data_IF_924788543748
#
_entry.id   IF_924788543748
#
_cell.length_a   1.000
_cell.length_b   1.000
_cell.length_c   1.000
_cell.angle_alpha   90.00
_cell.angle_beta   90.00
_cell.angle_gamma   90.00
#
_symmetry.space_group_name_H-M   'P 1'
#
loop_
_entity.id
_entity.type
_entity.pdbx_description
1 polymer ?
#
# COMPACT_ATOMS: atom_id res chain seq x y z
N UNK A 1 -32.24 -10.20 9.40
CA UNK A 1 -31.00 -10.39 10.88
C UNK A 1 -29.72 -11.09 9.55
N UNK A 2 -28.79 -11.20 10.24
CA UNK A 2 -27.70 -12.63 9.99
C UNK A 2 -27.49 -11.93 8.23
N UNK A 3 -27.16 -10.92 8.22
CA UNK A 3 -26.43 -10.53 7.20
C UNK A 3 -25.14 -10.77 6.12
N UNK A 4 -24.27 -11.10 7.35
CA UNK A 4 -22.68 -11.36 7.08
C UNK A 4 -22.51 -12.48 6.38
N UNK A 5 -23.73 -13.51 6.78
CA UNK A 5 -23.95 -14.99 6.05
C UNK A 5 -24.03 -14.75 4.99
N UNK A 6 -25.18 -14.23 4.81
CA UNK A 6 -26.12 -13.90 3.29
C UNK A 6 -24.59 -13.35 2.47
N UNK A 7 -23.98 -12.57 2.52
CA UNK A 7 -23.19 -11.90 2.01
C UNK A 7 -21.72 -12.83 1.43
N UNK A 8 -21.56 -13.59 2.83
CA UNK A 8 -20.38 -14.68 2.46
C UNK A 8 -21.05 -15.74 1.67
N UNK A 9 -21.89 -15.97 1.59
CA UNK A 9 -22.55 -17.47 0.68
C UNK A 9 -22.59 -16.70 -0.22
N UNK A 10 -22.71 -15.28 -0.67
CA UNK A 10 -22.86 -14.68 -2.00
C UNK A 10 -21.21 -14.88 -2.69
N UNK A 11 -20.07 -14.19 -2.12
CA UNK A 11 -18.98 -14.74 -2.15
C UNK A 11 -18.28 -15.79 -2.55
N UNK A 12 -19.15 -17.00 -1.55
CA UNK A 12 -18.44 -18.13 -1.94
C UNK A 12 -19.20 -18.78 -3.00
N UNK A 13 -20.51 -18.61 -3.39
CA UNK A 13 -21.01 -19.02 -4.49
C UNK A 13 -20.75 -18.53 -5.81
N UNK A 14 -19.39 -17.23 -6.09
CA UNK A 14 -19.21 -16.83 -6.96
C UNK A 14 -20.06 -15.71 -7.63
N UNK A 15 -21.10 -15.48 -7.15
CA UNK A 15 -22.42 -14.63 -7.66
C UNK A 15 -21.92 -13.12 -7.76
N UNK A 16 -22.26 -12.56 -9.14
CA UNK A 16 -22.08 -11.54 -9.03
C UNK A 16 -23.75 -10.05 -8.49
N UNK A 17 -22.82 -9.50 -7.85
CA UNK A 17 -23.26 -8.95 -6.76
C UNK A 17 -23.33 -6.93 -6.52
N UNK A 18 -24.44 -6.55 -6.39
CA UNK A 18 -24.37 -5.06 -5.87
C UNK A 18 -24.99 -5.09 -4.37
N UNK A 19 -24.37 -4.24 -3.53
CA UNK A 19 -25.11 -3.73 -2.52
C UNK A 19 -25.09 -2.38 -2.02
N UNK A 20 -26.05 -2.13 -1.50
CA UNK A 20 -26.89 -0.59 -0.73
C UNK A 20 -26.78 -1.09 0.43
N UNK A 21 -26.11 0.27 1.35
CA UNK A 21 -26.21 0.58 2.79
C UNK A 21 -27.82 1.28 2.40
N UNK A 22 -28.94 0.86 3.33
CA UNK A 22 -30.42 1.66 3.26
C UNK A 22 -30.36 2.02 4.87
N UNK A 23 -31.31 2.94 5.43
CA UNK A 23 -31.63 3.07 6.84
C UNK A 23 -32.06 1.87 7.72
N UNK A 24 -32.94 1.25 6.84
CA UNK A 24 -33.62 -0.27 6.90
C UNK A 24 -33.11 -1.84 7.25
N UNK A 25 -31.54 -1.25 6.52
CA UNK A 25 -30.24 -2.47 5.97
C UNK A 25 -30.19 -2.46 5.10
N UNK A 26 -28.74 -3.54 4.43
CA UNK A 26 -28.61 -3.66 3.15
C UNK A 26 -29.76 -4.24 1.95
N UNK A 27 -30.02 -3.27 0.90
CA UNK A 27 -30.41 -4.28 -0.20
C UNK A 27 -29.44 -4.60 -1.33
N UNK A 28 -29.50 -5.79 -1.47
CA UNK A 28 -28.45 -6.86 -2.58
C UNK A 28 -29.40 -7.01 -3.68
N UNK A 29 -28.57 -6.59 -4.53
CA UNK A 29 -28.87 -7.51 -6.12
C UNK A 29 -27.75 -8.23 -6.14
N UNK A 30 -28.45 -9.72 -6.56
CA UNK A 30 -27.81 -10.49 -7.48
C UNK A 30 -28.40 -10.56 -8.77
N UNK A 31 -27.19 -9.98 -9.43
CA UNK A 31 -27.13 -10.61 -10.86
C UNK A 31 -27.89 -11.75 -11.54
N UNK A 32 -28.53 -12.34 -12.28
CA UNK A 32 -29.62 -13.18 -12.47
C UNK A 32 -28.78 -14.04 -13.70
N UNK A 33 -28.82 -15.42 -14.41
CA UNK A 33 -27.98 -15.86 -15.16
C UNK A 33 -28.48 -15.53 -16.43
N UNK A 34 -29.72 -14.92 -16.86
CA UNK A 34 -30.23 -14.69 -18.04
C UNK A 34 -29.29 -12.86 -18.78
N UNK A 35 -28.89 -12.42 -17.39
CA UNK A 35 -28.22 -11.20 -17.90
C UNK A 35 -26.81 -11.45 -18.10
N UNK A 36 -26.02 -13.00 -18.39
CA UNK A 36 -24.51 -13.31 -18.05
C UNK A 36 -24.84 -14.89 -19.26
N UNK A 37 -24.76 -14.61 -20.29
CA UNK A 37 -24.98 -15.67 -21.68
C UNK A 37 -23.72 -15.80 -21.77
N UNK A 38 -23.29 -17.17 -21.19
CA UNK A 38 -22.51 -18.23 -21.93
C UNK A 38 -22.60 -19.19 -20.66
N UNK A 39 -22.83 -18.93 -19.23
CA UNK A 39 -22.68 -19.89 -18.14
C UNK A 39 -23.50 -20.28 -17.72
N UNK A 40 -24.66 -20.53 -18.28
CA UNK A 40 -26.32 -19.94 -17.30
C UNK A 40 -26.64 -20.96 -16.26
N UNK A 41 -26.38 -22.58 -16.84
CA UNK A 41 -26.69 -23.40 -15.30
C UNK A 41 -25.99 -23.67 -14.56
N UNK A 42 -23.90 -23.30 -14.30
CA UNK A 42 -23.96 -23.59 -13.69
C UNK A 42 -24.40 -22.39 -12.66
N UNK A 43 -24.36 -21.04 -13.08
CA UNK A 43 -24.63 -19.68 -12.59
C UNK A 43 -26.06 -19.57 -11.57
N UNK A 44 -26.56 -20.34 -12.32
CA UNK A 44 -28.01 -20.24 -11.98
C UNK A 44 -28.37 -21.45 -10.71
N UNK A 45 -27.61 -22.48 -10.58
CA UNK A 45 -27.29 -23.82 -9.79
C UNK A 45 -26.57 -22.87 -8.40
N UNK A 46 -25.96 -22.00 -9.10
CA UNK A 46 -25.49 -21.44 -7.33
C UNK A 46 -26.42 -20.29 -6.88
N UNK A 47 -26.87 -19.34 -7.93
CA UNK A 47 -28.14 -18.81 -7.45
C UNK A 47 -29.21 -19.49 -6.35
N UNK A 48 -29.72 -20.55 -6.87
CA UNK A 48 -30.01 -21.85 -6.20
C UNK A 48 -29.99 -21.97 -4.78
N UNK A 49 -28.70 -21.86 -4.65
CA UNK A 49 -28.13 -22.87 -3.23
C UNK A 49 -27.66 -21.24 -2.63
N UNK A 50 -28.01 -20.19 -2.94
CA UNK A 50 -28.02 -18.95 -2.37
C UNK A 50 -29.25 -18.85 -1.18
N UNK A 51 -30.53 -19.48 -1.92
CA UNK A 51 -31.80 -19.26 -1.50
C UNK A 51 -31.93 -19.84 0.34
N UNK A 52 -31.67 -21.06 0.47
CA UNK A 52 -31.56 -21.50 2.05
C UNK A 52 -31.10 -20.67 3.13
N UNK A 53 -30.07 -20.15 2.42
CA UNK A 53 -29.27 -18.85 3.52
C UNK A 53 -30.12 -17.45 4.16
N UNK A 54 -30.76 -17.11 2.63
CA UNK A 54 -31.73 -16.14 2.67
C UNK A 54 -32.88 -16.50 3.46
N UNK A 55 -33.62 -17.48 3.27
CA UNK A 55 -34.68 -17.84 4.14
C UNK A 55 -34.67 -18.14 5.57
N UNK A 56 -33.16 -18.73 6.15
CA UNK A 56 -32.80 -18.66 7.34
C UNK A 56 -32.68 -17.32 7.78
N UNK A 57 -32.73 -16.05 7.71
CA UNK A 57 -32.37 -15.08 7.92
C UNK A 57 -33.80 -14.04 7.85
N UNK A 58 -33.84 -14.18 9.53
CA UNK A 58 -35.65 -13.61 9.89
C UNK A 58 -35.73 -12.38 9.11
N UNK A 59 -36.84 -12.25 8.54
CA UNK A 59 -37.02 -10.47 7.85
C UNK A 59 -36.80 -10.27 6.50
N UNK A 60 -37.40 -11.44 5.62
CA UNK A 60 -36.57 -11.24 4.52
C UNK A 60 -37.88 -10.86 3.04
N UNK A 61 -37.45 -10.11 2.34
CA UNK A 61 -38.00 -9.98 1.31
C UNK A 61 -37.23 -9.95 -0.25
N UNK A 62 -37.77 -11.17 -1.39
CA UNK A 62 -36.68 -11.79 -2.79
C UNK A 62 -37.87 -11.08 -3.78
N UNK A 63 -37.16 -10.18 -4.43
CA UNK A 63 -38.03 -9.37 -6.12
C UNK A 63 -37.01 -10.34 -7.18
N UNK A 64 -37.34 -11.10 -8.22
CA UNK A 64 -36.88 -11.63 -8.94
C UNK A 64 -37.76 -10.95 -10.30
N UNK A 65 -37.18 -10.35 -11.57
CA UNK A 65 -37.58 -10.27 -12.71
C UNK A 65 -36.99 -11.70 -13.78
N UNK A 66 -38.27 -12.54 -13.95
CA UNK A 66 -38.15 -13.57 -14.55
C UNK A 66 -38.38 -13.51 -16.18
N UNK A 67 -38.18 -14.02 -17.25
CA UNK A 67 -38.14 -14.00 -18.58
C UNK A 67 -39.18 -15.63 -18.70
N UNK A 68 -40.93 -15.25 -18.86
CA UNK A 68 -41.52 -16.16 -18.95
C UNK A 68 -42.42 -16.01 -20.66
N UNK A 69 -43.47 -16.96 -21.20
CA UNK A 69 -44.71 -17.06 -21.95
C UNK A 69 -43.91 -17.89 -23.28
N UNK A 70 -44.56 -18.04 -23.68
CA UNK A 70 -45.10 -18.94 -25.15
C UNK A 70 -43.77 -18.54 -25.89
N UNK A 71 -43.29 -19.17 -27.08
CA UNK A 71 -42.68 -19.34 -28.19
C UNK A 71 -43.22 -18.30 -28.56
N UNK A 72 -42.28 -16.91 -29.03
CA UNK A 72 -43.01 -15.57 -29.69
C UNK A 72 -43.38 -14.61 -29.50
N UNK A 73 -43.67 -14.99 -27.89
CA UNK A 73 -43.89 -13.67 -26.75
C UNK A 73 -43.71 -13.89 -25.54
N UNK A 74 -42.51 -13.58 -25.32
CA UNK A 74 -41.47 -13.20 -24.06
C UNK A 74 -42.24 -12.21 -23.63
N UNK A 75 -42.24 -12.23 -22.16
CA UNK A 75 -42.98 -11.18 -21.26
C UNK A 75 -41.73 -11.18 -20.13
N UNK A 76 -41.85 -10.07 -19.73
CA UNK A 76 -40.69 -9.94 -18.25
C UNK A 76 -41.60 -9.99 -17.47
N UNK A 77 -41.61 -11.31 -16.30
CA UNK A 77 -42.48 -11.02 -15.07
C UNK A 77 -42.03 -10.94 -13.86
N UNK A 78 -42.76 -10.24 -13.03
CA UNK A 78 -41.70 -9.69 -11.40
C UNK A 78 -42.53 -10.69 -10.16
N UNK A 79 -41.44 -11.77 -10.09
CA UNK A 79 -42.08 -12.31 -8.81
C UNK A 79 -41.58 -11.76 -7.49
N UNK A 80 -42.66 -11.57 -6.62
CA UNK A 80 -41.91 -10.94 -5.23
C UNK A 80 -42.53 -12.38 -3.98
N UNK A 81 -41.33 -12.37 -3.41
CA UNK A 81 -41.69 -13.01 -2.03
C UNK A 81 -40.91 -12.84 -0.78
N UNK A 82 -42.14 -12.70 0.10
CA UNK A 82 -42.24 -11.97 1.86
C UNK A 82 -42.49 -13.41 2.69
N UNK A 83 -41.36 -13.46 3.68
CA UNK A 83 -41.43 -14.05 4.76
C UNK A 83 -42.87 -14.36 4.84
N UNK A 84 -43.57 -13.17 5.37
CA UNK A 84 -44.95 -13.50 5.88
C UNK A 84 -45.71 -14.27 5.45
N UNK A 85 -45.72 -14.14 4.13
CA UNK A 85 -46.39 -15.18 2.83
C UNK A 85 -45.99 -16.66 2.56
N UNK A 86 -44.55 -16.91 2.81
CA UNK A 86 -44.00 -17.86 2.50
C UNK A 86 -43.09 -18.70 3.25
N UNK A 87 -42.89 -18.51 4.37
CA UNK A 87 -42.02 -18.56 5.38
C UNK A 87 -42.20 -20.24 5.87
N UNK A 88 -43.79 -20.35 5.79
CA UNK A 88 -43.81 -21.42 6.29
C UNK A 88 -43.19 -22.62 5.38
N UNK A 89 -43.11 -22.48 3.98
CA UNK A 89 -43.59 -23.58 3.08
C UNK A 89 -41.73 -23.59 2.37
N UNK A 90 -40.71 -23.13 3.09
CA UNK A 90 -39.63 -22.73 3.07
C UNK A 90 -39.06 -23.08 4.45
N UNK A 91 -39.68 -23.73 5.33
CA UNK A 91 -38.77 -24.29 6.73
C UNK A 91 -38.35 -25.43 6.52
N UNK A 92 -38.49 -26.74 5.73
CA UNK A 92 -38.05 -27.52 5.00
C UNK A 92 -36.99 -27.52 4.33
N UNK A 93 -36.12 -26.46 3.98
CA UNK A 93 -35.19 -26.31 2.92
C UNK A 93 -33.89 -26.70 4.16
N UNK A 94 -32.66 -27.00 3.54
CA UNK A 94 -31.68 -27.76 4.24
C UNK A 94 -30.87 -26.25 4.90
N UNK A 95 -30.72 -26.26 6.10
CA UNK A 95 -30.22 -25.44 6.95
C UNK A 95 -28.79 -24.88 6.16
N UNK A 96 -28.97 -23.52 6.12
CA UNK A 96 -27.69 -23.28 5.21
C UNK A 96 -26.26 -22.90 6.08
N UNK A 97 -26.63 -23.20 7.31
CA UNK A 97 -25.23 -23.35 8.11
C UNK A 97 -24.52 -24.60 8.33
N UNK A 98 -25.29 -25.45 8.10
CA UNK A 98 -24.50 -26.94 8.52
C UNK A 98 -23.77 -27.29 6.76
N UNK A 99 -24.53 -26.90 5.88
CA UNK A 99 -24.02 -27.02 4.91
C UNK A 99 -22.40 -26.32 5.19
N UNK A 100 -21.63 -25.41 5.72
CA UNK A 100 -20.66 -24.80 5.74
C UNK A 100 -20.40 -24.97 7.45
N UNK A 101 -19.23 -25.60 7.28
CA UNK A 101 -18.17 -25.93 8.61
C UNK A 101 -17.46 -24.75 8.70
N UNK A 102 -17.71 -23.99 9.85
CA UNK A 102 -17.55 -22.64 10.13
C UNK A 102 -16.23 -22.11 9.85
N UNK A 103 -15.46 -22.97 9.61
CA UNK A 103 -13.78 -22.51 9.14
C UNK A 103 -13.22 -22.66 7.59
N UNK A 104 -13.96 -23.21 7.22
CA UNK A 104 -13.89 -23.31 5.39
C UNK A 104 -13.64 -22.20 4.72
N UNK A 105 -12.40 -22.11 3.92
CA UNK A 105 -12.10 -21.25 3.01
C UNK A 105 -13.48 -21.29 1.95
N UNK A 106 -13.92 -20.49 1.60
CA UNK A 106 -14.68 -19.80 0.42
C UNK A 106 -14.78 -20.47 -0.71
N UNK A 107 -13.16 -20.57 -0.93
CA UNK A 107 -12.74 -21.50 -2.39
C UNK A 107 -10.74 -21.97 -2.25
N UNK A 108 -10.69 -22.79 -2.28
CA UNK A 108 -9.80 -23.02 -2.63
C UNK A 108 -8.65 -22.49 -3.20
N UNK A 109 -8.93 -21.88 -4.03
CA UNK A 109 -7.89 -20.23 -4.67
C UNK A 109 -7.72 -19.71 -3.42
N UNK A 110 -8.51 -18.84 -2.50
CA UNK A 110 -8.87 -18.11 -1.26
C UNK A 110 -7.97 -18.91 -0.07
N UNK A 111 -8.23 -20.54 0.29
CA UNK A 111 -7.02 -20.78 1.28
C UNK A 111 -5.75 -21.18 0.71
N UNK A 112 -5.57 -21.32 -0.64
CA UNK A 112 -3.90 -21.69 -0.86
C UNK A 112 -3.31 -20.31 -0.76
N UNK A 113 -4.16 -19.23 -1.53
CA UNK A 113 -3.50 -17.95 -1.73
C UNK A 113 -3.40 -17.10 0.05
N UNK A 114 -4.35 -17.27 1.29
CA UNK A 114 -3.67 -17.34 2.51
C UNK A 114 -2.88 -17.87 2.94
N UNK A 115 -2.79 -18.94 2.82
CA UNK A 115 -1.47 -20.45 3.08
C UNK A 115 -0.21 -19.72 2.39
N UNK A 116 -0.01 -19.45 1.29
CA UNK A 116 1.10 -19.10 0.56
C UNK A 116 1.64 -17.65 1.10
N UNK A 117 0.41 -16.67 1.36
CA UNK A 117 0.68 -15.48 1.69
C UNK A 117 1.55 -15.57 3.04
N UNK A 118 0.44 -16.30 4.02
CA UNK A 118 1.32 -16.35 5.52
C UNK A 118 2.81 -16.86 5.25
N UNK A 119 3.16 -18.03 4.90
CA UNK A 119 4.16 -18.59 4.67
C UNK A 119 5.41 -17.68 3.62
N UNK A 120 5.40 -16.98 2.93
CA UNK A 120 5.80 -15.84 2.65
C UNK A 120 6.70 -14.78 3.62
N UNK A 121 6.17 -14.44 5.12
CA UNK A 121 6.39 -13.99 6.17
C UNK A 121 6.60 -12.44 5.79
N UNK A 122 6.08 -11.39 5.39
CA UNK A 122 6.17 -10.63 4.41
C UNK A 122 6.00 -9.36 5.81
N UNK A 123 5.94 -9.63 7.34
CA UNK A 123 5.35 -8.78 8.47
C UNK A 123 4.35 -8.51 8.02
N UNK A 124 3.08 -8.37 6.70
CA UNK A 124 2.56 -7.99 6.14
C UNK A 124 1.03 -9.21 7.60
N UNK A 125 -0.03 -8.62 7.86
CA UNK A 125 -1.29 -9.40 8.73
C UNK A 125 -2.35 -8.95 7.53
N UNK A 126 -2.64 -10.47 7.33
CA UNK A 126 -3.85 -10.71 6.47
C UNK A 126 -4.57 -10.80 7.24
N UNK A 127 -5.92 -10.59 7.10
CA UNK A 127 -7.08 -10.40 7.25
C UNK A 127 -8.11 -10.81 6.62
N UNK A 128 -9.04 -11.65 6.76
CA UNK A 128 -10.43 -12.66 5.87
C UNK A 128 -11.26 -11.66 6.15
N UNK A 129 -12.18 -11.33 5.27
CA UNK A 129 -13.69 -10.75 5.81
C UNK A 129 -13.22 -9.24 6.25
N UNK A 130 -12.37 -8.57 6.25
CA UNK A 130 -12.66 -7.39 6.87
C UNK A 130 -14.19 -6.31 7.02
N UNK A 131 -13.84 -5.71 7.96
CA UNK A 131 -15.23 -4.62 7.92
C UNK A 131 -15.77 -4.06 6.40
N UNK A 132 -17.50 -4.00 6.20
CA UNK A 132 -17.31 -3.49 5.30
C UNK A 132 -17.08 -1.73 5.06
N UNK A 133 -16.80 -1.59 3.56
CA UNK A 133 -16.35 -0.34 2.94
C UNK A 133 -17.78 -0.12 2.16
N UNK A 134 -18.03 1.10 3.05
CA UNK A 134 -19.29 1.66 2.74
C UNK A 134 -18.91 3.09 2.43
N UNK A 135 -19.20 3.85 0.98
CA UNK A 135 -18.73 4.89 0.34
C UNK A 135 -20.31 5.35 -0.45
N UNK A 136 -20.71 6.25 0.38
CA UNK A 136 -22.21 7.22 0.29
C UNK A 136 -23.27 5.61 0.37
N UNK A 137 -23.96 5.78 -0.42
CA UNK A 137 -25.02 4.30 -0.07
C UNK A 137 -24.55 3.07 -0.49
N UNK A 138 -23.01 3.07 -1.28
CA UNK A 138 -23.00 1.65 -1.80
C UNK A 138 -22.13 1.21 -0.41
N UNK A 139 -22.01 -0.19 -0.22
CA UNK A 139 -21.28 -1.60 0.72
C UNK A 139 -20.62 -2.41 -0.38
N UNK A 140 -19.07 -2.28 0.07
CA UNK A 140 -18.78 -3.58 -0.56
C UNK A 140 -17.70 -3.97 0.41
N UNK A 141 -17.59 -5.15 0.69
CA UNK A 141 -16.84 -6.11 1.53
C UNK A 141 -16.08 -6.86 0.97
N UNK A 142 -14.89 -6.79 1.31
CA UNK A 142 -13.54 -7.31 0.32
C UNK A 142 -13.31 -8.31 1.14
N UNK A 143 -12.48 -9.79 0.30
CA UNK A 143 -12.16 -10.65 0.63
C UNK A 143 -11.03 -10.93 1.61
N UNK A 144 -10.37 -9.83 1.46
CA UNK A 144 -8.56 -9.55 2.58
C UNK A 144 -8.75 -8.06 2.74
N UNK A 145 -7.83 -8.14 3.91
CA UNK A 145 -7.49 -6.28 3.96
C UNK A 145 -5.81 -7.50 4.46
N UNK A 146 -4.95 -6.56 3.95
CA UNK A 146 -3.34 -6.19 3.97
C UNK A 146 -2.98 -5.68 5.38
N UNK A 147 -2.71 -5.80 6.11
CA UNK A 147 -2.39 -4.74 7.20
C UNK A 147 -1.03 -5.11 7.75
N UNK A 148 -0.21 -3.34 7.84
CA UNK A 148 0.95 -3.25 7.88
C UNK A 148 1.39 -2.14 8.84
N UNK A 149 2.27 -1.54 9.71
CA UNK A 149 2.52 -0.07 10.25
C UNK A 149 1.31 1.01 9.91
N UNK A 150 0.39 0.94 10.40
CA UNK A 150 -0.91 1.55 9.16
C UNK A 150 -1.36 1.79 7.94
N UNK A 151 -0.68 1.08 7.19
CA UNK A 151 -0.70 0.58 6.19
C UNK A 151 -1.81 -0.02 5.99
N UNK A 152 -3.06 0.23 4.88
CA UNK A 152 -4.37 -0.78 4.89
C UNK A 152 -4.62 -0.92 3.40
N UNK A 153 -4.29 -2.33 2.61
CA UNK A 153 -5.00 -2.38 1.26
C UNK A 153 -5.83 -3.68 1.25
N UNK A 154 -6.98 -3.49 0.32
CA UNK A 154 -7.60 -4.50 0.27
C UNK A 154 -7.77 -5.29 -0.52
N UNK A 155 -8.59 -6.43 -0.64
CA UNK A 155 -7.86 -7.22 -1.88
C UNK A 155 -9.73 -7.82 -2.30
N UNK A 156 -10.10 -7.87 -3.38
CA UNK A 156 -11.08 -8.77 -3.70
C UNK A 156 -11.08 -10.12 -4.60
N UNK A 157 -11.57 -11.16 -4.58
CA UNK A 157 -11.64 -12.22 -5.63
C UNK A 157 -12.56 -11.80 -6.12
N UNK A 158 -12.93 -11.91 -7.69
CA UNK A 158 -14.13 -12.02 -8.37
C UNK A 158 -13.97 -13.32 -9.20
N UNK A 159 -15.05 -14.24 -8.55
CA UNK A 159 -15.07 -15.56 -9.61
C UNK A 159 -15.89 -15.37 -11.02
N UNK A 160 -17.57 -15.66 -11.28
CA UNK A 160 -17.95 -15.14 -11.99
C UNK A 160 -17.48 -13.56 -12.58
N UNK A 161 -17.46 -13.28 -13.85
CA UNK A 161 -17.45 -11.52 -14.18
C UNK A 161 -17.69 -11.73 -15.85
N UNK A 162 -18.23 -10.53 -15.93
CA UNK A 162 -18.66 -9.86 -17.49
C UNK A 162 -17.90 -8.71 -17.43
N UNK A 163 -17.40 -8.42 -18.61
CA UNK A 163 -16.69 -6.69 -18.73
C UNK A 163 -17.83 -5.67 -18.17
N UNK A 164 -18.95 -6.02 -18.15
CA UNK A 164 -19.89 -4.58 -17.88
C UNK A 164 -20.18 -4.93 -16.48
N UNK A 165 -20.15 -6.01 -15.76
CA UNK A 165 -20.02 -6.59 -14.34
C UNK A 165 -18.53 -5.25 -13.83
N UNK A 166 -17.67 -6.13 -14.24
CA UNK A 166 -16.39 -5.61 -13.72
C UNK A 166 -16.17 -4.25 -13.57
N UNK A 167 -16.71 -3.09 -14.76
CA UNK A 167 -16.48 -1.93 -15.37
C UNK A 167 -17.67 -1.18 -14.47
N UNK A 168 -18.44 -1.55 -14.24
CA UNK A 168 -19.64 -1.48 -13.14
C UNK A 168 -18.93 -1.51 -11.78
N UNK A 169 -18.38 -2.33 -11.41
CA UNK A 169 -17.84 -3.04 -9.44
C UNK A 169 -16.83 -1.53 -9.74
N UNK A 170 -15.36 -1.87 -10.66
CA UNK A 170 -14.51 -0.72 -10.69
C UNK A 170 -14.87 0.77 -10.70
N UNK A 171 -15.71 1.07 -10.91
CA UNK A 171 -16.42 2.39 -11.33
C UNK A 171 -16.88 2.53 -9.88
N UNK A 172 -17.82 1.73 -9.12
CA UNK A 172 -17.96 2.05 -7.76
C UNK A 172 -16.52 2.32 -6.81
N UNK A 173 -15.79 0.73 -7.32
CA UNK A 173 -14.59 1.10 -6.42
C UNK A 173 -13.76 2.93 -6.17
N UNK A 174 -13.72 2.97 -7.47
CA UNK A 174 -12.88 4.24 -7.71
C UNK A 174 -13.75 5.67 -6.74
N UNK A 175 -14.98 5.48 -6.43
CA UNK A 175 -15.75 6.41 -5.74
C UNK A 175 -15.43 6.43 -3.99
N UNK A 176 -14.75 5.22 -3.59
CA UNK A 176 -13.93 4.86 -2.55
C UNK A 176 -13.01 5.82 -2.20
N UNK A 177 -12.87 6.76 -1.62
CA UNK A 177 -11.54 7.74 -0.98
C UNK A 177 -10.58 7.25 -0.62
N UNK A 178 -9.05 6.92 -0.96
CA UNK A 178 -8.55 7.01 -0.03
C UNK A 178 -7.85 5.01 0.29
N UNK A 179 -8.91 4.36 -0.35
CA UNK A 179 -8.63 3.08 -0.57
C UNK A 179 -7.60 2.71 -1.70
N UNK A 180 -6.32 1.94 -1.27
CA UNK A 180 -5.64 1.00 -2.09
C UNK A 180 -6.16 -0.39 -1.60
N UNK A 181 -6.87 -1.07 -3.30
CA UNK A 181 -7.37 -1.94 -3.62
C UNK A 181 -6.67 -2.95 -4.81
N UNK A 182 -6.78 -4.44 -4.75
CA UNK A 182 -6.61 -5.16 -5.56
C UNK A 182 -7.96 -5.99 -5.93
N UNK A 183 -7.82 -6.25 -7.24
CA UNK A 183 -8.84 -7.14 -7.79
C UNK A 183 -8.16 -8.22 -8.09
N UNK A 184 -8.40 -9.32 -7.93
CA UNK A 184 -8.41 -10.32 -8.24
C UNK A 184 -9.66 -11.03 -9.05
N UNK A 185 -9.34 -11.52 -10.71
CA UNK A 185 -10.26 -11.82 -11.47
C UNK A 185 -10.07 -13.10 -12.14
N UNK A 186 -10.62 -14.28 -11.81
CA UNK A 186 -10.61 -15.66 -12.62
C UNK A 186 -10.67 -15.63 -14.18
N UNK A 187 -9.53 -15.56 -14.85
CA UNK A 187 -9.65 -15.21 -16.55
C UNK A 187 -10.21 -16.29 -16.99
N UNK A 188 -10.46 -17.56 -15.91
CA UNK A 188 -11.41 -18.52 -16.95
C UNK A 188 -12.77 -18.45 -16.86
N UNK A 189 -13.82 -18.12 -15.82
CA UNK A 189 -15.08 -17.46 -15.57
C UNK A 189 -14.88 -16.19 -16.43
N UNK A 190 -14.43 -15.58 -17.30
CA UNK A 190 -15.03 -14.81 -17.75
C UNK A 190 -15.27 -14.56 -19.36
N UNK A 191 -16.43 -13.76 -19.78
CA UNK A 191 -17.00 -13.74 -20.86
C UNK A 191 -16.52 -13.20 -22.13
N UNK A 192 -15.94 -12.28 -22.16
CA UNK A 192 -14.45 -12.03 -23.30
C UNK A 192 -13.36 -11.42 -22.60
N UNK A 193 -12.52 -11.24 -23.68
CA UNK A 193 -11.52 -10.60 -23.71
C UNK A 193 -11.25 -8.95 -22.98
N UNK A 194 -11.09 -8.36 -21.96
CA UNK A 194 -10.97 -7.31 -21.53
C UNK A 194 -9.75 -6.45 -22.11
N UNK A 195 -10.38 -5.20 -22.74
CA UNK A 195 -9.29 -4.11 -23.47
C UNK A 195 -8.68 -3.53 -22.13
N UNK A 196 -7.63 -3.26 -22.19
CA UNK A 196 -6.67 -2.64 -21.03
C UNK A 196 -6.99 -1.46 -20.97
N UNK A 197 -8.29 -0.67 -20.60
CA UNK A 197 -8.51 0.44 -19.59
C UNK A 197 -7.45 0.32 -18.61
N UNK A 198 -6.77 1.92 -18.70
CA UNK A 198 -6.03 2.46 -17.21
C UNK A 198 -7.05 2.37 -16.29
N UNK A 199 -6.99 1.85 -14.96
CA UNK A 199 -7.76 1.46 -13.71
C UNK A 199 -6.66 1.93 -12.98
N UNK A 200 -7.36 2.66 -11.99
CA UNK A 200 -6.43 2.95 -10.75
C UNK A 200 -6.49 2.03 -9.26
N UNK A 201 -7.44 0.92 -9.34
CA UNK A 201 -7.28 -0.43 -8.96
C UNK A 201 -6.52 -1.21 -9.90
N UNK A 202 -6.19 -1.91 -9.07
CA UNK A 202 -5.16 -3.13 -10.04
C UNK A 202 -5.26 -4.10 -10.20
N UNK A 203 -6.38 -4.65 -11.22
CA UNK A 203 -6.97 -6.23 -11.61
C UNK A 203 -5.57 -6.75 -11.89
N UNK A 204 -5.52 -8.12 -10.92
CA UNK A 204 -4.90 -9.11 -11.95
C UNK A 204 -6.04 -9.76 -11.72
N UNK A 205 -5.19 -10.89 -13.17
CA UNK A 205 -5.89 -12.47 -13.39
C UNK A 205 -5.63 -13.63 -13.24
N UNK A 206 -5.87 -14.54 -12.70
CA UNK A 206 -5.46 -15.76 -12.01
C UNK A 206 -6.24 -16.45 -12.54
N UNK A 207 -6.33 -17.96 -12.96
CA UNK A 207 -6.61 -18.95 -13.16
C UNK A 207 -7.40 -20.11 -12.51
N UNK A 208 -5.91 -20.83 -11.95
CA UNK A 208 -5.73 -21.76 -10.50
C UNK A 208 -5.78 -21.00 -9.39
N UNK A 209 -5.02 -20.25 -9.65
CA UNK A 209 -4.21 -19.70 -8.21
C UNK A 209 -3.84 -18.31 -8.19
N UNK A 210 -3.76 -17.39 -7.21
CA UNK A 210 -3.71 -16.12 -6.84
C UNK A 210 -2.14 -15.87 -7.25
N UNK A 211 -1.25 -15.34 -8.34
CA UNK A 211 -0.36 -15.27 -8.51
C UNK A 211 0.16 -14.28 -6.96
N UNK A 212 1.48 -14.90 -5.93
CA UNK A 212 1.53 -13.63 -5.26
C UNK A 212 2.76 -12.76 -5.78
N UNK A 213 3.32 -12.92 -6.80
CA UNK A 213 4.46 -11.70 -6.51
C UNK A 213 4.13 -10.61 -6.87
N UNK A 214 3.26 -10.87 -7.84
CA UNK A 214 2.70 -8.73 -8.20
C UNK A 214 1.75 -8.47 -7.04
N UNK A 215 1.08 -9.38 -6.18
CA UNK A 215 0.72 -8.31 -4.99
C UNK A 215 1.81 -7.78 -3.87
N UNK A 216 2.97 -8.90 -3.66
CA UNK A 216 3.84 -8.38 -2.97
C UNK A 216 4.52 -7.62 -3.79
N UNK A 217 5.05 -7.11 -4.93
CA UNK A 217 5.72 -5.90 -5.49
C UNK A 217 4.96 -4.78 -4.98
N UNK A 218 3.25 -4.89 -5.17
CA UNK A 218 2.90 -3.66 -4.57
C UNK A 218 2.64 -2.80 -3.31
N UNK A 219 2.73 -4.29 -2.52
CA UNK A 219 2.85 -4.05 -1.05
C UNK A 219 4.04 -3.58 -1.12
N UNK A 220 5.13 -3.69 -1.28
CA UNK A 220 6.65 -3.24 -1.43
C UNK A 220 6.56 -1.70 -1.64
N UNK A 221 5.91 -1.26 -3.30
CA UNK A 221 5.91 -0.22 -3.25
C UNK A 221 5.13 0.97 -2.77
N UNK A 222 4.16 0.27 -2.18
CA UNK A 222 3.83 1.22 -0.80
C UNK A 222 4.31 1.71 0.58
N UNK A 223 5.02 0.55 0.77
CA UNK A 223 6.00 0.47 1.86
C UNK A 223 7.20 1.72 1.18
N UNK A 224 7.92 1.53 0.28
CA UNK A 224 8.22 2.31 -0.15
C UNK A 224 8.17 3.47 -0.21
N UNK A 225 6.82 4.21 -0.78
CA UNK A 225 6.16 5.73 -1.01
C UNK A 225 6.44 5.58 0.39
N UNK A 226 5.95 5.22 1.45
CA UNK A 226 5.35 5.91 2.74
C UNK A 226 6.70 5.99 3.26
N UNK A 227 7.83 5.56 3.36
CA UNK A 227 9.14 5.60 3.81
C UNK A 227 9.35 6.74 3.18
N UNK A 228 9.32 7.10 1.81
CA UNK A 228 9.83 8.12 0.83
C UNK A 228 9.05 9.55 1.71
N UNK A 229 7.60 9.33 1.63
CA UNK A 229 6.94 10.62 1.68
C UNK A 229 7.31 10.85 3.52
N UNK A 230 7.59 10.00 4.43
CA UNK A 230 8.10 10.07 5.59
C UNK A 230 9.62 10.61 6.02
N UNK A 231 10.35 10.47 5.04
CA UNK A 231 11.57 10.81 4.60
C UNK A 231 11.43 12.22 4.06
N UNK A 232 10.73 12.72 3.45
CA UNK A 232 10.85 13.56 2.94
C UNK A 232 10.36 14.62 3.22
N UNK A 233 9.26 14.23 4.35
CA UNK A 233 8.32 14.86 5.24
C UNK A 233 9.69 15.16 6.67
N UNK A 234 10.72 14.44 6.83
CA UNK A 234 12.03 14.91 7.52
C UNK A 234 12.85 15.94 6.84
N UNK A 235 13.58 15.46 5.80
CA UNK A 235 13.98 16.42 5.23
C UNK A 235 13.75 17.73 4.92
N UNK A 236 12.25 18.38 4.89
CA UNK A 236 11.66 19.49 5.10
C UNK A 236 11.79 19.91 6.29
N UNK A 237 11.70 19.41 7.70
CA UNK A 237 11.92 19.73 8.62
C UNK A 237 13.29 19.93 8.87
N UNK A 238 14.11 19.12 8.80
CA UNK A 238 15.42 19.13 8.54
C UNK A 238 15.82 20.93 8.20
N UNK A 239 15.46 20.92 6.71
CA UNK A 239 15.69 21.89 6.02
C UNK A 239 15.07 23.37 6.94
N UNK A 240 13.84 23.56 7.37
CA UNK A 240 13.04 24.41 7.97
C UNK A 240 13.55 24.78 9.68
N UNK A 241 14.39 23.48 10.18
CA UNK A 241 15.23 23.89 11.26
C UNK A 241 16.78 24.57 11.51
N UNK A 242 17.13 23.84 9.91
CA UNK A 242 18.59 24.41 9.81
C UNK A 242 18.41 26.00 9.25
N UNK A 243 17.34 26.57 8.52
CA UNK A 243 17.15 28.15 8.10
C UNK A 243 16.85 28.73 9.75
N UNK A 244 16.20 28.27 10.07
CA UNK A 244 16.19 28.69 11.88
C UNK A 244 17.15 28.82 12.38
N UNK A 245 18.10 27.99 12.32
CA UNK A 245 19.56 28.12 13.14
C UNK A 245 20.00 29.07 12.32
N UNK A 246 20.25 30.61 13.16
CA UNK A 246 21.38 31.40 13.04
C UNK A 246 22.95 31.42 13.37
N UNK A 247 23.11 29.85 14.05
CA UNK A 247 24.37 29.49 13.59
C UNK A 247 25.21 28.66 12.04
N UNK A 248 26.34 28.90 11.45
CA UNK A 248 26.81 28.51 10.43
C UNK A 248 27.14 26.86 11.04
N UNK A 249 27.12 26.24 11.74
CA UNK A 249 27.23 24.96 12.65
C UNK A 249 25.65 24.16 13.11
N UNK A 250 25.64 23.30 12.73
CA UNK A 250 24.61 22.41 13.10
C UNK A 250 24.94 21.14 13.53
N UNK A 251 24.65 20.64 14.58
CA UNK A 251 24.83 19.49 15.24
C UNK A 251 23.75 18.55 14.97
N UNK A 252 24.14 17.56 14.69
CA UNK A 252 22.74 16.25 13.81
C UNK A 252 22.51 15.99 15.65
N UNK A 253 23.41 15.64 16.59
CA UNK A 253 22.18 15.41 18.36
C UNK A 253 21.48 16.49 18.72
N UNK A 254 22.09 17.52 18.07
CA UNK A 254 21.08 18.39 18.73
C UNK A 254 20.00 19.14 17.60
N UNK A 255 19.97 18.80 16.48
CA UNK A 255 19.11 18.33 15.85
C UNK A 255 17.75 17.32 15.37
N UNK A 256 18.45 15.83 16.28
CA UNK A 256 17.84 14.68 16.16
C UNK A 256 16.85 15.05 17.15
N UNK A 257 17.27 15.79 18.58
CA UNK A 257 16.66 16.09 19.68
C UNK A 257 15.28 17.28 19.34
N UNK A 258 15.39 17.90 18.17
CA UNK A 258 14.66 19.21 18.13
C UNK A 258 13.62 18.29 17.12
N UNK A 259 13.79 17.50 16.37
CA UNK A 259 13.17 16.78 15.15
C UNK A 259 12.18 15.55 15.63
N UNK A 260 12.92 15.06 17.04
CA UNK A 260 12.25 13.95 17.82
C UNK A 260 12.63 12.52 16.87
N UNK A 261 13.55 12.47 16.62
CA UNK A 261 14.20 11.71 15.38
C UNK A 261 15.21 10.88 16.10
N UNK A 262 15.92 9.69 15.43
CA UNK A 262 17.34 9.29 16.05
C UNK A 262 18.37 10.04 14.98
N UNK A 263 19.32 10.03 15.56
CA UNK A 263 20.69 10.78 14.98
C UNK A 263 20.45 9.89 13.22
N UNK A 264 20.61 8.44 13.45
CA UNK A 264 20.69 7.62 11.92
C UNK A 264 19.47 8.04 11.06
N UNK A 265 18.44 8.07 11.35
CA UNK A 265 17.26 8.98 10.88
C UNK A 265 17.23 10.06 9.92
N UNK A 266 18.34 10.74 10.84
CA UNK A 266 19.00 12.19 10.00
C UNK A 266 19.78 11.80 8.97
N UNK A 267 21.33 11.10 9.45
CA UNK A 267 21.85 10.36 8.54
C UNK A 267 21.42 9.98 7.22
N UNK A 268 20.52 9.04 7.25
CA UNK A 268 19.94 8.20 6.04
C UNK A 268 19.13 9.48 5.08
N UNK A 269 18.62 10.35 5.82
CA UNK A 269 18.08 11.56 5.07
C UNK A 269 18.87 12.84 4.42
N UNK A 270 20.09 12.60 4.81
CA UNK A 270 21.42 13.51 4.26
C UNK A 270 21.67 13.11 3.49
N UNK A 271 21.63 11.77 3.29
CA UNK A 271 22.50 10.75 2.47
C UNK A 271 21.92 10.65 0.77
N UNK A 272 20.30 10.69 1.36
CA UNK A 272 19.45 10.95 0.04
C UNK A 272 18.87 12.36 -0.23
N UNK A 273 19.38 13.05 0.62
CA UNK A 273 19.48 14.83 0.19
C UNK A 273 19.85 15.58 1.10
N UNK A 274 20.86 15.89 0.65
CA UNK A 274 21.82 17.33 1.44
C UNK A 274 20.82 18.67 1.11
N UNK A 275 20.99 19.49 2.02
CA UNK A 275 20.43 20.52 2.43
C UNK A 275 21.06 21.53 0.71
N UNK A 276 20.30 22.62 0.46
CA UNK A 276 21.32 23.17 -0.32
C UNK A 276 22.33 24.51 0.60
N UNK A 277 23.76 24.84 0.22
CA UNK A 277 24.77 25.21 1.10
C UNK A 277 25.47 24.52 2.12
N UNK A 278 25.42 23.33 2.60
CA UNK A 278 25.51 22.86 3.62
C UNK A 278 26.60 21.66 2.90
N UNK A 279 27.36 21.40 4.19
CA UNK A 279 27.60 20.10 4.08
C UNK A 279 28.15 19.15 5.41
N UNK A 280 27.96 18.50 5.08
CA UNK A 280 28.31 17.82 6.60
C UNK A 280 29.52 16.99 6.56
N UNK A 281 29.83 17.17 7.80
CA UNK A 281 31.52 17.07 8.34
C UNK A 281 31.28 16.51 9.53
N UNK A 282 31.55 15.17 9.92
CA UNK A 282 31.56 14.18 11.19
C UNK A 282 30.20 14.00 11.42
N UNK A 283 29.96 15.06 12.27
CA UNK A 283 28.67 14.90 13.61
C UNK A 283 28.03 16.56 13.07
N UNK A 284 28.26 17.38 12.18
CA UNK A 284 27.98 18.63 12.12
C UNK A 284 27.89 19.13 10.74
N UNK A 285 26.51 19.96 10.72
CA UNK A 285 25.90 20.57 9.30
C UNK A 285 26.64 22.02 9.41
N UNK A 286 27.83 22.15 8.22
CA UNK A 286 28.70 23.83 8.21
C UNK A 286 28.19 24.11 6.78
N UNK A 287 27.79 25.46 7.26
CA UNK A 287 27.46 26.47 6.01
C UNK A 287 28.80 26.39 4.84
N UNK A 288 28.26 26.49 3.52
CA UNK A 288 29.30 26.50 2.37
C UNK A 288 30.07 27.67 2.65
N UNK A 289 29.26 28.75 2.71
CA UNK A 289 30.02 30.11 3.13
C UNK A 289 31.06 29.73 4.13
N UNK A 290 30.82 29.49 5.35
CA UNK A 290 32.27 29.24 6.43
C UNK A 290 32.95 28.16 5.95
N UNK A 291 32.46 27.14 4.78
CA UNK A 291 33.73 26.26 4.36
C UNK A 291 34.53 26.92 3.38
N UNK A 292 34.05 28.04 2.76
CA UNK A 292 34.66 28.82 1.75
C UNK A 292 35.65 30.16 2.77
N UNK A 293 35.18 30.61 3.83
CA UNK A 293 35.90 31.34 4.23
C UNK A 293 37.30 30.73 4.66
N UNK A 294 36.82 29.53 5.30
CA UNK A 294 38.22 28.75 6.07
C UNK A 294 39.21 28.34 4.91
N UNK A 295 38.87 27.81 3.69
CA UNK A 295 39.55 27.53 2.25
C UNK A 295 40.20 28.90 2.06
N UNK A 296 39.96 30.09 1.90
CA UNK A 296 40.56 31.15 1.56
C UNK A 296 41.58 31.17 2.73
N UNK A 297 41.28 31.39 3.98
CA UNK A 297 42.53 31.70 5.00
C UNK A 297 43.49 30.33 5.26
N UNK A 298 42.95 28.83 4.37
CA UNK A 298 44.37 27.93 4.51
C UNK A 298 44.56 28.05 3.28
N UNK A 299 44.68 29.26 2.17
CA UNK A 299 45.69 29.21 1.20
C UNK A 299 46.38 30.19 1.04
N UNK A 300 46.26 31.08 2.20
CA UNK A 300 46.80 32.30 2.78
C UNK A 300 48.35 31.91 3.59
N UNK A 301 48.16 30.45 3.83
CA UNK A 301 49.69 30.12 4.80
C UNK A 301 50.51 30.02 4.00
N UNK A 302 51.65 30.68 4.11
CA UNK A 302 53.16 30.54 3.68
C UNK A 302 53.59 29.24 3.66
N UNK A 303 53.64 28.33 4.53
CA UNK A 303 53.79 27.12 4.93
C UNK A 303 52.84 26.22 5.64
N UNK A 304 52.75 25.27 4.88
CA UNK A 304 51.36 24.25 5.24
C UNK A 304 51.58 23.36 6.38
N UNK A 305 52.18 23.61 7.67
CA UNK A 305 51.88 23.07 8.37
C UNK A 305 51.00 22.64 9.55
N UNK A 306 50.66 21.31 9.77
CA UNK A 306 49.20 20.83 10.07
C UNK A 306 49.06 21.75 11.56
N UNK A 307 50.10 21.79 12.46
CA UNK A 307 49.48 22.65 13.83
C UNK A 307 49.16 23.60 13.24
N UNK A 308 49.30 24.56 12.33
CA UNK A 308 48.68 26.11 12.04
C UNK A 308 47.68 25.93 11.20
N UNK A 309 47.30 24.89 10.57
CA UNK A 309 46.14 24.67 10.20
C UNK A 309 45.09 24.16 11.11
N UNK A 310 45.33 23.39 11.96
CA UNK A 310 44.44 22.70 13.02
C UNK A 310 44.21 24.38 13.49
N UNK A 311 44.96 24.72 14.32
CA UNK A 311 44.49 26.23 15.09
C UNK A 311 43.84 27.06 14.85
N UNK A 312 44.38 27.62 12.74
CA UNK A 312 43.13 27.96 12.48
C UNK A 312 41.84 27.62 12.13
N UNK A 313 41.73 26.11 11.94
CA UNK A 313 40.23 25.44 11.75
C UNK A 313 39.92 25.74 13.20
N UNK A 314 40.19 25.64 14.35
CA UNK A 314 39.69 25.81 15.52
C UNK A 314 39.41 27.06 15.84
N UNK A 315 39.79 27.97 16.01
CA UNK A 315 40.02 29.12 15.91
C UNK A 315 38.33 29.49 14.70
N UNK A 316 38.56 29.38 14.11
CA UNK A 316 37.20 29.51 13.00
C UNK A 316 36.03 28.29 13.68
N UNK A 317 36.06 27.95 14.45
CA UNK A 317 34.42 27.72 15.28
C UNK A 317 34.50 26.01 15.03
N UNK A 318 35.41 25.03 14.33
CA UNK A 318 35.47 23.69 13.75
C UNK A 318 35.75 23.23 14.90
N UNK A 319 34.93 21.99 15.08
CA UNK A 319 35.20 21.23 16.22
C UNK A 319 36.01 20.11 15.98
N UNK A 320 35.79 19.66 14.26
CA UNK A 320 36.97 18.31 13.85
C UNK A 320 37.81 18.85 12.78
N UNK A 321 38.78 19.17 13.78
CA UNK A 321 39.99 19.80 12.44
C UNK A 321 40.42 19.20 11.40
N UNK A 322 40.70 17.57 11.37
CA UNK A 322 41.01 16.90 9.89
C UNK A 322 39.80 16.26 9.30
N UNK A 323 38.11 16.18 9.71
CA UNK A 323 37.30 15.92 9.08
C UNK A 323 37.04 17.00 7.68
N UNK A 324 37.67 18.26 8.36
CA UNK A 324 37.27 19.79 7.73
C UNK A 324 38.83 19.82 6.52
N UNK A 325 39.88 19.37 6.87
CA UNK A 325 40.75 19.55 5.77
C UNK A 325 40.68 18.33 4.66
N UNK A 326 39.55 17.08 5.04
CA UNK A 326 39.58 16.35 3.83
C UNK A 326 38.53 17.06 3.59
N UNK A 327 37.65 17.04 4.17
CA UNK A 327 36.15 18.28 2.99
C UNK A 327 36.55 19.17 1.99
N UNK A 328 37.98 19.41 2.63
CA UNK A 328 38.56 20.85 1.86
C UNK A 328 39.58 20.42 1.10
N UNK A 329 39.56 18.73 1.14
CA UNK A 329 40.39 18.26 -0.34
C UNK A 329 42.20 18.77 0.11
N UNK A 330 42.15 18.54 1.45
CA UNK A 330 43.82 18.33 2.30
C UNK A 330 44.03 17.02 2.08
N UNK A 331 45.33 16.32 2.04
CA UNK A 331 45.68 15.31 2.60
C UNK A 331 46.91 16.01 3.42
N UNK A 332 47.01 14.93 4.69
CA UNK A 332 48.48 14.90 5.47
C UNK A 332 49.37 13.93 5.74
N UNK A 333 50.91 14.59 5.44
CA UNK A 333 51.93 13.97 5.08
C UNK A 333 52.57 14.14 6.24
N UNK A 334 52.83 12.81 6.90
CA UNK A 334 53.54 12.37 7.80
C UNK A 334 55.40 12.54 8.02
N UNK A 335 55.92 13.21 9.03
CA UNK A 335 57.32 13.04 8.82
C UNK A 335 57.55 12.31 9.96
N UNK A 336 57.57 11.28 10.06
CA UNK A 336 57.78 10.08 11.14
C UNK A 336 56.50 10.41 12.09
N UNK A 337 56.71 9.88 13.43
CA UNK A 337 55.97 10.62 14.96
C UNK A 337 55.48 11.47 15.21
N UNK A 338 56.20 12.71 14.78
CA UNK A 338 56.52 13.96 15.50
C UNK A 338 55.12 14.21 14.82
N UNK A 339 54.35 15.04 15.29
CA UNK A 339 53.25 15.74 15.38
C UNK A 339 53.33 16.82 14.21
N UNK A 340 54.43 17.52 15.08
CA UNK A 340 55.06 18.95 14.75
C UNK A 340 55.92 19.04 13.41
N UNK A 341 55.96 17.99 12.55
CA UNK A 341 56.56 17.67 11.66
C UNK A 341 55.67 17.71 10.65
N UNK A 342 53.83 17.62 10.92
CA UNK A 342 53.09 17.01 9.65
C UNK A 342 52.85 18.04 8.92
N UNK A 343 52.79 17.93 7.68
CA UNK A 343 52.36 18.61 6.64
C UNK A 343 51.28 18.47 6.14
N UNK A 344 50.60 19.77 5.44
CA UNK A 344 49.11 19.54 5.14
C UNK A 344 49.59 19.87 3.46
N UNK A 345 48.98 19.11 2.23
CA UNK A 345 49.24 19.50 1.17
C UNK A 345 47.13 19.08 0.16
N UNK A 346 47.13 20.21 -0.76
CA UNK A 346 46.13 20.14 -1.35
C UNK A 346 46.11 18.65 -2.43
N UNK A 347 45.08 17.88 -2.31
CA UNK A 347 45.28 16.68 -3.02
C UNK A 347 44.83 17.17 -4.70
N UNK A 348 45.47 16.75 -5.67
CA UNK A 348 45.00 16.97 -6.96
C UNK A 348 44.13 16.05 -7.42
N UNK A 349 42.85 16.72 -7.99
CA UNK A 349 41.73 16.34 -8.40
C UNK A 349 42.20 15.60 -9.65
N UNK A 350 43.10 14.82 -9.75
CA UNK A 350 43.36 13.87 -10.81
C UNK A 350 44.93 12.86 -10.16
N UNK A 351 44.55 11.58 -10.15
CA UNK A 351 45.13 10.55 -10.09
C UNK A 351 44.80 9.46 -9.57
N UNK A 352 43.22 8.87 -9.39
CA UNK A 352 42.53 7.67 -8.74
C UNK A 352 41.72 7.11 -9.84
N UNK A 353 42.99 6.54 -10.96
CA UNK A 353 41.90 5.51 -11.93
C UNK A 353 43.66 4.98 -12.36
N UNK A 354 44.17 4.33 -11.53
CA UNK A 354 45.50 3.40 -12.32
C UNK A 354 46.12 2.73 -10.73
N UNK A 355 45.52 1.34 -10.82
CA UNK A 355 46.31 0.01 -10.30
C UNK A 355 44.92 -1.47 -10.16
#
# INVERSE_FOLDING_TARGET
>A
GNWKFVFRRIKHLGLMYSAEARPEGFYVVVDGPLSLFKLTERYGTSIAKLLPSIVEAGGWRLRANVVGGREGRRRLLQLELREEEVGSLMEDLPEGREAMGWQAFDSFVEEDFARSFESAGLGWKLIREPEPLIAGSHVMIPDFSFEKDGMKVYMEVVGFWTPEYLDRKLSKLRQIPKVDMIVAVDRRLGCSKLESKPLRAKVLFYEERIPLKPIIEHLRSLEERVVSEQVEGLEARIEMEIERSPSSFVELDGLARRLGVSEDAIRKSLQRRMPKGYRLIGNELVKDEKLREMALRLEGLKELRLKEAIHLIEEGGFKNPYDVLEALGYGIRWQGLDVEKAIIFKRDKGLEDGK
#
